data_IF_962463487670
#
_entry.id   IF_962463487670
#
_cell.length_a   1.000
_cell.length_b   1.000
_cell.length_c   1.000
_cell.angle_alpha   90.00
_cell.angle_beta   90.00
_cell.angle_gamma   90.00
#
_symmetry.space_group_name_H-M   'P 1'
#
loop_
_entity.id
_entity.type
_entity.pdbx_description
1 polymer ?
#
# COMPACT_ATOMS: atom_id res chain seq x y z
N UNK A 1 8.26 -1.82 33.89
CA UNK A 1 7.59 -1.54 33.35
C UNK A 1 5.26 -1.72 33.06
N UNK A 2 4.92 -1.12 33.79
CA UNK A 2 3.22 -1.66 34.17
C UNK A 2 2.99 -2.46 33.00
N UNK A 3 2.39 -3.42 33.46
CA UNK A 3 0.92 -3.84 32.66
C UNK A 3 0.63 -3.43 31.31
N UNK A 4 -0.26 -2.35 31.45
CA UNK A 4 -0.40 -1.53 30.99
C UNK A 4 0.27 -1.06 29.44
N UNK A 5 1.66 -0.69 29.79
CA UNK A 5 2.19 -0.42 28.81
C UNK A 5 2.50 -1.37 27.62
N UNK A 6 3.05 -2.33 28.55
CA UNK A 6 3.38 -3.55 27.61
C UNK A 6 2.34 -3.96 27.00
N UNK A 7 0.99 -3.87 27.37
CA UNK A 7 -0.17 -4.17 26.39
C UNK A 7 -0.62 -3.19 25.07
N UNK A 8 0.05 -2.10 25.53
CA UNK A 8 0.01 -1.23 24.77
C UNK A 8 0.93 -1.23 23.42
N UNK A 9 2.15 -1.85 24.04
CA UNK A 9 3.07 -1.62 22.86
C UNK A 9 3.37 -3.14 21.92
N UNK A 10 2.78 -3.83 22.92
CA UNK A 10 2.09 -5.41 21.50
C UNK A 10 1.12 -4.64 20.96
N UNK A 11 -0.18 -4.28 20.87
CA UNK A 11 -0.95 -3.94 20.15
C UNK A 11 -0.79 -2.94 19.18
N UNK A 12 0.33 -2.23 19.51
CA UNK A 12 0.76 -0.85 18.72
C UNK A 12 1.47 -1.37 17.17
N UNK A 13 1.81 -2.54 17.80
CA UNK A 13 3.06 -2.91 17.29
C UNK A 13 2.40 -4.18 16.19
N UNK A 14 1.58 -4.50 16.77
CA UNK A 14 0.72 -5.65 16.11
C UNK A 14 -0.32 -4.62 15.08
N UNK A 15 -1.00 -3.63 15.09
CA UNK A 15 -1.69 -2.89 14.38
C UNK A 15 -1.05 -1.95 13.76
N UNK A 16 0.34 -1.85 13.90
CA UNK A 16 2.03 -1.51 12.70
C UNK A 16 1.74 -1.84 11.96
N UNK A 17 2.00 -3.57 11.95
CA UNK A 17 2.37 -4.42 10.90
C UNK A 17 1.07 -4.57 10.22
N UNK A 18 -0.28 -4.41 10.45
CA UNK A 18 -1.54 -5.22 10.16
C UNK A 18 -2.04 -3.69 8.61
N UNK A 19 -1.37 -2.62 9.36
CA UNK A 19 -1.49 -1.76 8.08
C UNK A 19 -0.56 -1.22 7.48
N UNK A 20 1.17 -1.42 7.76
CA UNK A 20 1.66 -1.78 6.69
C UNK A 20 1.86 -2.56 5.40
N UNK A 21 0.95 -3.83 6.06
CA UNK A 21 0.98 -5.03 5.02
C UNK A 21 -0.16 -5.12 4.42
N UNK A 22 -1.35 -4.14 4.76
CA UNK A 22 -2.51 -3.21 3.97
C UNK A 22 -2.32 -2.14 3.10
N UNK A 23 -1.25 -1.34 3.55
CA UNK A 23 -0.35 -0.42 2.83
C UNK A 23 0.46 -1.40 1.49
N UNK A 24 1.08 -1.85 1.62
CA UNK A 24 2.00 -2.91 0.71
C UNK A 24 1.06 -3.23 -0.47
N UNK A 25 -0.08 -4.01 0.00
CA UNK A 25 -0.63 -4.75 -1.10
C UNK A 25 -1.69 -3.53 -2.00
N UNK A 26 -1.76 -2.71 -1.38
CA UNK A 26 -3.07 -1.59 -1.51
C UNK A 26 -1.90 -0.83 -3.00
N UNK A 27 -1.14 -0.33 -2.23
CA UNK A 27 0.12 0.07 -2.97
C UNK A 27 0.61 -0.96 -4.31
N UNK A 28 0.81 -2.27 -4.35
CA UNK A 28 1.44 -2.86 -5.43
C UNK A 28 0.44 -3.47 -6.38
N UNK A 29 -0.68 -3.42 -5.48
CA UNK A 29 -2.25 -3.93 -6.41
C UNK A 29 -2.21 -2.30 -7.26
N UNK A 30 -2.06 -1.32 -6.86
CA UNK A 30 -2.84 0.17 -7.47
C UNK A 30 -1.79 0.61 -8.62
N UNK A 31 -0.47 0.24 -8.17
CA UNK A 31 0.72 0.52 -8.73
C UNK A 31 0.47 -0.47 -10.26
N UNK A 32 0.16 -1.93 -10.09
CA UNK A 32 0.28 -2.77 -11.14
C UNK A 32 -0.93 -2.19 -12.07
N UNK A 33 -2.43 -1.86 -11.59
CA UNK A 33 -3.14 -1.47 -12.77
C UNK A 33 -3.29 -0.29 -13.23
N UNK A 34 -2.14 0.65 -12.77
CA UNK A 34 -1.60 2.00 -13.53
C UNK A 34 -0.78 1.61 -14.31
N UNK A 35 -0.09 0.66 -14.07
CA UNK A 35 1.27 0.84 -15.45
C UNK A 35 0.57 -0.18 -16.06
N UNK A 36 -0.21 -1.00 -15.99
CA UNK A 36 -1.22 -2.10 -17.43
C UNK A 36 -2.16 -1.47 -17.74
N UNK A 37 -2.51 0.02 -16.99
CA UNK A 37 -3.68 1.08 -18.43
C UNK A 37 -2.68 1.75 -18.62
N UNK A 38 -1.38 1.84 -18.43
CA UNK A 38 -0.39 2.66 -19.63
C UNK A 38 0.04 1.85 -21.10
N UNK A 39 0.50 0.76 -20.49
CA UNK A 39 0.79 -0.42 -21.66
C UNK A 39 -0.76 -0.81 -22.36
N UNK A 40 -1.69 -0.82 -21.78
CA UNK A 40 -3.13 -1.08 -22.44
C UNK A 40 -3.24 0.14 -23.36
N UNK A 41 -3.22 1.49 -23.07
CA UNK A 41 -3.50 2.80 -23.95
C UNK A 41 -2.18 2.70 -24.84
N UNK A 42 -0.81 2.27 -24.94
CA UNK A 42 0.01 2.32 -25.77
C UNK A 42 -0.42 1.38 -26.87
N UNK A 43 -1.26 0.45 -26.30
CA UNK A 43 -1.48 -0.89 -27.27
C UNK A 43 -2.73 -0.35 -28.28
N UNK A 44 -3.73 0.33 -27.84
CA UNK A 44 -5.11 0.57 -28.69
C UNK A 44 -4.41 1.44 -29.06
N UNK A 45 -3.52 2.57 -29.23
CA UNK A 45 -3.05 3.41 -30.25
C UNK A 45 -2.04 3.05 -31.60
N UNK A 46 -1.10 1.67 -30.98
CA UNK A 46 -0.58 1.49 -31.58
C UNK A 46 -2.15 0.62 -32.99
N UNK A 47 -2.39 -0.26 -32.39
CA UNK A 47 -3.47 -0.44 -33.18
C UNK A 47 -4.24 -0.15 -33.55
N UNK A 48 -4.74 1.56 -33.45
CA UNK A 48 -5.09 2.31 -34.23
C UNK A 48 -4.36 3.22 -35.43
N UNK A 49 -2.98 3.17 -35.20
CA UNK A 49 -2.01 4.13 -36.08
C UNK A 49 -2.06 2.68 -37.35
N UNK A 50 -1.47 1.31 -36.77
CA UNK A 50 -1.53 0.46 -37.91
C UNK A 50 -3.08 -0.04 -38.72
N UNK A 51 -4.50 -0.02 -38.61
CA UNK A 51 -5.51 0.18 -38.76
C UNK A 51 -5.59 0.83 -39.58
N UNK A 52 -5.41 2.43 -39.63
CA UNK A 52 -5.50 3.60 -40.24
C UNK A 52 -4.49 3.56 -41.27
N UNK A 53 -2.69 3.20 -40.90
CA UNK A 53 -2.08 3.42 -42.02
C UNK A 53 -2.39 2.15 -42.92
N UNK A 54 -3.39 1.19 -42.57
CA UNK A 54 -3.34 0.00 -43.99
C UNK A 54 -4.52 0.31 -44.94
N UNK A 55 -5.35 1.17 -44.29
CA UNK A 55 -6.58 1.59 -44.94
C UNK A 55 -6.25 2.50 -45.95
N UNK A 56 -5.23 3.38 -45.81
CA UNK A 56 -5.20 4.43 -46.74
C UNK A 56 -3.62 3.99 -47.98
N UNK A 57 -3.69 2.35 -47.60
CA UNK A 57 -2.84 1.49 -48.65
C UNK A 57 -3.72 0.89 -49.78
N UNK A 58 -4.79 1.04 -50.09
CA UNK A 58 -5.55 0.36 -51.09
C UNK A 58 -5.20 0.43 -52.16
N UNK A 59 -3.88 0.33 -52.74
CA UNK A 59 -3.61 0.14 -53.68
C UNK A 59 -1.53 -0.41 -53.91
N UNK A 60 -1.34 -1.29 -52.98
CA UNK A 60 -0.83 -2.35 -52.68
C UNK A 60 0.59 -1.74 -51.54
N UNK A 61 0.73 -2.38 -50.85
CA UNK A 61 2.02 -2.59 -49.70
C UNK A 61 2.53 -1.29 -49.45
N UNK A 62 1.79 -0.31 -49.36
CA UNK A 62 2.75 1.03 -49.19
C UNK A 62 2.50 1.89 -47.72
N UNK A 63 2.95 1.54 -47.02
CA UNK A 63 2.81 2.26 -45.20
C UNK A 63 3.13 3.10 -44.95
N UNK A 64 2.19 4.23 -45.63
CA UNK A 64 2.21 5.59 -46.01
C UNK A 64 1.50 6.64 -44.72
N UNK A 65 2.90 6.72 -43.95
CA UNK A 65 2.29 7.52 -42.16
C UNK A 65 1.70 8.83 -42.51
N UNK A 66 0.08 9.51 -42.49
CA UNK A 66 0.27 11.06 -42.75
C UNK A 66 0.35 11.28 -41.75
N UNK A 67 1.25 12.93 -41.87
CA UNK A 67 1.39 13.70 -40.58
C UNK A 67 -0.33 14.06 -39.72
N UNK A 68 -1.36 14.16 -40.57
CA UNK A 68 -2.75 14.10 -40.12
C UNK A 68 -2.81 12.98 -39.19
N UNK A 69 -2.46 12.16 -38.94
CA UNK A 69 -2.65 10.52 -38.25
C UNK A 69 -1.84 11.12 -37.38
N UNK A 70 -0.65 10.71 -37.29
CA UNK A 70 0.64 11.64 -35.94
C UNK A 70 -0.42 12.45 -34.86
N UNK A 71 -1.14 13.58 -35.46
CA UNK A 71 -1.10 14.78 -35.15
C UNK A 71 -2.98 14.42 -34.56
N UNK A 72 -3.45 13.73 -35.24
CA UNK A 72 -4.66 13.19 -34.06
C UNK A 72 -4.60 11.89 -32.95
N UNK A 73 -3.61 11.17 -33.67
CA UNK A 73 -3.03 10.47 -32.28
C UNK A 73 -2.44 11.37 -31.19
N UNK A 74 -1.37 11.92 -31.54
CA UNK A 74 -1.03 12.28 -30.69
C UNK A 74 -1.89 13.31 -29.34
N UNK A 75 -1.36 12.87 -28.47
CA UNK A 75 -2.56 13.89 -27.09
C UNK A 75 -1.28 13.90 -25.90
N UNK A 76 -1.53 15.00 -25.32
CA UNK A 76 -1.00 15.44 -23.81
C UNK A 76 0.30 14.05 -23.33
N UNK A 77 1.16 14.16 -23.83
CA UNK A 77 2.05 13.62 -22.70
C UNK A 77 2.43 11.84 -23.74
N UNK A 78 1.90 11.96 -24.76
CA UNK A 78 1.90 10.93 -25.82
C UNK A 78 2.87 11.03 -27.48
N UNK A 79 3.98 10.79 -27.41
CA UNK A 79 4.99 10.90 -28.26
C UNK A 79 4.62 9.58 -29.49
N UNK A 80 4.29 9.86 -30.52
CA UNK A 80 5.06 8.69 -31.71
C UNK A 80 6.02 9.46 -32.97
N UNK A 81 6.94 8.35 -32.70
CA UNK A 81 7.93 8.09 -33.91
C UNK A 81 7.87 6.97 -34.83
N UNK A 82 8.11 7.31 -36.27
CA UNK A 82 8.92 6.47 -36.76
C UNK A 82 10.06 6.46 -37.81
N UNK A 83 10.62 5.09 -37.16
CA UNK A 83 12.44 4.92 -37.65
C UNK A 83 12.67 4.39 -38.82
N UNK A 84 13.43 4.31 -39.54
CA UNK A 84 13.83 3.33 -40.80
C UNK A 84 14.71 2.38 -40.04
N UNK A 85 15.39 1.76 -40.47
CA UNK A 85 16.09 0.24 -40.47
C UNK A 85 17.56 1.01 -39.82
N UNK A 86 17.80 1.95 -40.66
CA UNK A 86 19.39 2.63 -40.42
C UNK A 86 18.97 3.74 -39.27
N UNK A 87 17.79 4.10 -38.54
CA UNK A 87 17.56 4.56 -37.01
C UNK A 87 17.24 6.14 -37.70
N UNK A 88 17.62 6.43 -39.19
CA UNK A 88 16.87 7.59 -39.63
C UNK A 88 15.17 8.15 -39.37
N UNK A 89 14.72 9.50 -38.99
CA UNK A 89 13.12 9.72 -38.59
C UNK A 89 12.59 10.04 -39.98
N UNK A 90 11.81 8.86 -40.50
CA UNK A 90 10.86 9.34 -41.23
C UNK A 90 9.24 10.12 -40.69
N UNK A 91 8.87 9.93 -39.55
CA UNK A 91 7.62 10.54 -39.19
C UNK A 91 7.87 10.85 -37.59
N UNK A 92 6.93 11.78 -37.49
CA UNK A 92 7.36 12.22 -35.64
C UNK A 92 5.82 13.30 -35.34
N UNK A 93 5.35 12.84 -34.43
CA UNK A 93 4.15 13.91 -33.62
C UNK A 93 4.63 15.06 -33.44
N UNK A 94 4.03 15.94 -33.66
CA UNK A 94 3.94 17.85 -33.55
C UNK A 94 3.75 17.70 -32.27
N UNK A 95 3.78 17.77 -31.23
CA UNK A 95 4.27 17.43 -29.64
C UNK A 95 5.74 17.38 -29.32
N UNK A 96 6.62 16.43 -30.24
CA UNK A 96 7.75 15.79 -30.24
C UNK A 96 8.84 16.94 -30.56
N UNK A 97 9.67 17.74 -29.76
CA UNK A 97 10.44 18.62 -29.93
C UNK A 97 11.80 18.13 -30.18
N UNK A 98 12.27 17.21 -30.04
CA UNK A 98 13.46 16.25 -30.58
C UNK A 98 13.25 15.05 -30.72
N UNK A 99 14.15 14.52 -31.53
CA UNK A 99 14.07 12.78 -31.04
C UNK A 99 13.92 12.06 -29.84
N UNK A 100 13.18 11.39 -29.35
CA UNK A 100 12.94 10.04 -28.87
C UNK A 100 14.86 9.50 -28.71
N UNK A 101 15.42 9.84 -27.38
CA UNK A 101 16.72 9.22 -27.63
C UNK A 101 16.77 8.05 -27.55
N UNK A 102 15.60 7.32 -27.57
CA UNK A 102 15.80 5.63 -26.70
C UNK A 102 15.66 5.06 -27.97
N UNK A 103 16.52 4.07 -27.51
CA UNK A 103 16.52 2.63 -28.83
C UNK A 103 17.15 1.45 -27.96
N UNK A 104 15.97 0.10 -28.35
CA UNK A 104 16.06 -0.65 -28.15
C UNK A 104 17.37 -1.20 -28.48
N UNK A 105 18.22 -2.46 -27.66
CA UNK A 105 19.29 -3.17 -28.32
C UNK A 105 18.51 -4.56 -28.27
N UNK A 106 17.07 -4.89 -28.43
CA UNK A 106 16.59 -6.02 -28.13
C UNK A 106 16.18 -6.14 -29.56
N UNK A 107 15.52 -7.37 -29.78
CA UNK A 107 15.08 -7.72 -31.26
C UNK A 107 13.80 -7.98 -30.36
N UNK A 108 13.07 -7.32 -31.68
CA UNK A 108 11.89 -7.27 -32.18
C UNK A 108 11.39 -8.44 -32.54
N UNK A 109 10.27 -9.50 -31.72
CA UNK A 109 9.88 -10.60 -32.47
C UNK A 109 8.70 -9.96 -33.46
N UNK A 110 8.90 -10.71 -34.96
CA UNK A 110 8.36 -10.01 -35.95
C UNK A 110 6.37 -10.51 -35.55
N UNK A 111 5.53 -9.85 -35.56
CA UNK A 111 4.50 -9.14 -35.36
C UNK A 111 4.39 -8.75 -33.86
N UNK A 112 5.44 -9.07 -33.11
CA UNK A 112 4.89 -8.53 -31.75
C UNK A 112 5.95 -7.26 -31.11
N UNK A 113 4.74 -6.75 -30.41
CA UNK A 113 5.26 -5.26 -29.70
C UNK A 113 6.18 -5.39 -28.59
N UNK A 114 7.32 -4.41 -28.49
CA UNK A 114 8.10 -4.59 -27.06
C UNK A 114 7.92 -3.66 -26.71
N UNK A 115 7.52 -3.17 -24.95
CA UNK A 115 6.90 -2.52 -23.86
C UNK A 115 8.39 -2.43 -23.27
N UNK A 116 8.99 -1.42 -22.94
CA UNK A 116 10.57 -1.01 -22.35
C UNK A 116 10.10 0.38 -21.56
N UNK A 117 10.69 0.26 -20.20
CA UNK A 117 10.36 1.46 -19.66
C UNK A 117 11.91 2.67 -19.81
N UNK A 118 11.89 3.49 -20.35
CA UNK A 118 13.15 4.32 -19.83
C UNK A 118 13.52 5.75 -19.14
N UNK A 119 14.48 6.40 -19.05
CA UNK A 119 14.68 7.27 -18.58
C UNK A 119 14.97 8.25 -18.95
N UNK A 120 14.60 9.05 -19.21
CA UNK A 120 15.24 10.31 -19.90
C UNK A 120 16.11 11.42 -19.44
N UNK A 121 17.46 12.34 -20.04
CA UNK A 121 18.58 12.67 -19.41
C UNK A 121 18.20 13.88 -18.36
N UNK A 122 16.39 14.17 -18.37
CA UNK A 122 16.10 15.03 -17.11
C UNK A 122 15.60 14.26 -15.63
N UNK A 123 15.57 12.70 -15.74
CA UNK A 123 15.23 12.00 -14.89
C UNK A 123 13.79 11.47 -14.89
N UNK A 124 13.02 12.13 -16.19
CA UNK A 124 11.68 11.55 -16.39
C UNK A 124 11.80 10.13 -16.97
N UNK A 125 10.68 8.99 -16.10
CA UNK A 125 10.66 8.12 -16.95
C UNK A 125 9.48 7.90 -17.78
N UNK A 126 9.67 7.16 -19.04
CA UNK A 126 9.17 7.38 -20.12
C UNK A 126 8.74 5.62 -20.48
N UNK A 127 7.38 5.60 -20.72
CA UNK A 127 6.67 4.07 -21.52
C UNK A 127 7.00 3.77 -22.79
N UNK A 128 8.17 2.76 -23.31
CA UNK A 128 7.88 3.06 -24.94
C UNK A 128 7.64 1.99 -25.31
N UNK A 129 6.79 1.76 -26.35
CA UNK A 129 6.10 0.60 -27.48
C UNK A 129 6.81 0.62 -28.44
N UNK A 130 7.54 -0.47 -28.73
CA UNK A 130 8.44 -0.81 -30.08
C UNK A 130 7.38 -1.66 -31.17
N UNK A 131 7.02 -1.32 -32.08
CA UNK A 131 6.38 -2.17 -33.28
C UNK A 131 7.57 -2.32 -34.53
N UNK A 132 7.83 -3.24 -35.19
CA UNK A 132 8.24 -3.21 -36.43
C UNK A 132 7.52 -2.96 -37.29
N UNK A 133 7.33 -2.28 -38.38
CA UNK A 133 6.69 -2.31 -39.48
C UNK A 133 7.22 -1.93 -40.74
N UNK A 134 6.43 -2.29 -41.99
CA UNK A 134 7.34 -2.03 -43.30
C UNK A 134 7.14 -1.03 -43.93
N UNK A 135 7.92 -0.26 -44.34
CA UNK A 135 7.87 0.73 -45.13
C UNK A 135 8.62 0.66 -46.93
N UNK A 136 8.00 1.19 -47.72
CA UNK A 136 8.55 0.96 -49.03
C UNK A 136 9.81 1.14 -49.41
N UNK A 137 10.45 -0.64 -49.55
CA UNK A 137 11.88 -0.24 -49.38
C UNK A 137 12.51 -0.98 -48.11
N UNK A 138 11.98 -1.03 -47.06
CA UNK A 138 12.33 -0.84 -45.70
C UNK A 138 11.55 -1.36 -44.53
N UNK A 139 11.32 -2.95 -44.83
CA UNK A 139 11.31 -3.75 -44.27
C UNK A 139 11.57 -4.07 -42.44
N UNK A 140 12.17 -3.17 -41.98
CA UNK A 140 12.91 -3.55 -40.63
C UNK A 140 12.62 -1.92 -39.75
N UNK A 141 11.75 -1.00 -40.31
CA UNK A 141 11.08 0.48 -39.89
C UNK A 141 10.96 -0.16 -38.87
N UNK A 142 10.40 0.87 -37.49
CA UNK A 142 9.91 0.64 -36.22
C UNK A 142 9.08 1.89 -35.99
N UNK A 143 8.23 2.06 -35.63
CA UNK A 143 6.89 2.76 -35.00
C UNK A 143 7.19 2.45 -33.31
N UNK A 144 7.59 3.93 -33.08
CA UNK A 144 7.54 4.19 -31.23
C UNK A 144 6.24 4.74 -30.81
N UNK A 145 5.79 4.42 -30.02
CA UNK A 145 4.81 4.89 -28.84
C UNK A 145 5.16 4.78 -27.90
N UNK A 146 5.64 6.31 -27.23
CA UNK A 146 6.36 6.35 -25.95
C UNK A 146 4.77 7.27 -25.15
N UNK A 147 4.65 7.00 -24.06
CA UNK A 147 4.10 7.90 -22.72
C UNK A 147 4.66 8.16 -21.66
N UNK A 148 4.85 9.52 -21.53
CA UNK A 148 5.16 10.06 -19.83
C UNK A 148 4.72 9.28 -18.75
N UNK A 149 5.45 8.72 -18.45
CA UNK A 149 4.59 8.22 -16.88
C UNK A 149 4.71 8.95 -15.74
N UNK A 150 4.98 10.62 -15.27
CA UNK A 150 5.23 11.62 -15.10
C UNK A 150 3.68 11.73 -13.95
N UNK A 151 2.22 11.39 -14.89
CA UNK A 151 1.27 11.47 -14.10
C UNK A 151 1.17 10.55 -13.61
N UNK A 152 1.68 9.23 -13.81
CA UNK A 152 1.54 8.06 -13.34
C UNK A 152 2.09 7.72 -11.81
N UNK A 153 3.39 8.21 -11.85
CA UNK A 153 4.29 8.09 -10.33
C UNK A 153 3.92 9.18 -9.70
N UNK A 154 3.54 10.80 -9.98
CA UNK A 154 2.97 11.51 -9.40
C UNK A 154 1.90 10.97 -8.50
N UNK A 155 0.65 10.26 -9.35
CA UNK A 155 -0.56 9.55 -8.79
C UNK A 155 -0.57 8.62 -7.49
N UNK A 156 0.86 7.84 -7.79
CA UNK A 156 1.06 6.67 -6.72
C UNK A 156 2.27 7.34 -5.88
N UNK A 157 2.47 8.27 -5.74
CA UNK A 157 3.23 9.30 -4.36
C UNK A 157 1.90 10.17 -3.93
N UNK A 158 1.12 10.55 -4.66
CA UNK A 158 0.20 10.94 -3.71
C UNK A 158 -0.53 9.83 -2.47
N UNK A 159 -0.62 8.40 -3.43
CA UNK A 159 -1.16 7.44 -2.78
C UNK A 159 -0.32 6.88 -1.47
N UNK A 160 0.32 7.01 -1.69
CA UNK A 160 1.76 6.43 -0.62
C UNK A 160 1.85 7.70 0.28
N UNK A 161 1.78 8.85 0.23
CA UNK A 161 1.69 9.85 0.95
C UNK A 161 0.09 9.60 1.70
N UNK A 162 -1.02 9.54 0.94
CA UNK A 162 -2.00 9.35 2.25
C UNK A 162 -2.32 8.14 2.66
N UNK A 163 -1.40 6.74 2.56
CA UNK A 163 -1.43 5.45 2.72
C UNK A 163 -0.50 6.07 3.91
N UNK A 164 0.74 6.55 4.08
CA UNK A 164 1.49 6.51 4.79
C UNK A 164 1.51 7.47 6.33
N UNK A 165 0.76 8.63 5.75
CA UNK A 165 -0.33 9.61 6.46
C UNK A 165 -1.28 9.22 7.38
N UNK A 166 -2.12 8.46 6.58
CA UNK A 166 -3.26 8.05 7.56
C UNK A 166 -3.05 6.80 8.08
N UNK A 167 -2.17 6.18 7.71
CA UNK A 167 -1.66 5.07 8.86
C UNK A 167 -1.52 5.90 10.30
N UNK A 168 -0.21 6.72 10.20
CA UNK A 168 0.49 7.64 11.25
C UNK A 168 -0.57 7.92 12.04
N UNK A 169 -1.52 8.48 11.29
CA UNK A 169 -3.01 8.98 12.30
C UNK A 169 -3.77 8.13 12.87
N UNK A 170 -4.04 7.01 12.03
CA UNK A 170 -4.73 5.88 12.86
C UNK A 170 -3.85 5.11 13.58
N UNK A 171 -2.85 5.07 13.97
CA UNK A 171 -2.53 4.92 14.71
C UNK A 171 -2.26 5.67 16.09
N UNK A 172 -2.23 6.75 15.89
CA UNK A 172 -2.05 7.77 17.11
C UNK A 172 -3.50 8.02 17.67
N UNK A 173 -4.58 7.28 17.07
CA UNK A 173 -6.14 7.72 17.33
C UNK A 173 -6.30 6.37 18.20
N UNK A 174 -5.83 5.28 17.53
CA UNK A 174 -6.23 3.79 17.86
C UNK A 174 -5.45 3.20 19.88
N UNK A 175 -4.04 3.63 19.40
CA UNK A 175 -3.91 4.17 20.56
C UNK A 175 -3.93 4.96 21.85
N UNK A 176 -4.51 6.21 21.31
CA UNK A 176 -5.21 7.06 22.15
C UNK A 176 -6.31 6.16 22.69
N UNK A 177 -7.38 5.78 21.68
CA UNK A 177 -8.98 5.23 22.74
C UNK A 177 -8.39 4.13 23.27
N UNK A 178 -7.42 3.22 22.94
CA UNK A 178 -6.57 2.22 23.85
C UNK A 178 -6.56 2.53 24.92
N UNK A 179 -6.06 3.44 25.36
CA UNK A 179 -4.94 4.47 26.44
C UNK A 179 -6.60 4.65 27.44
N UNK A 180 -7.70 5.44 26.82
CA UNK A 180 -8.64 5.98 27.75
C UNK A 180 -9.70 4.84 28.09
N UNK A 181 -9.66 3.35 26.94
CA UNK A 181 -10.49 2.46 27.63
C UNK A 181 -9.78 1.55 28.67
N UNK A 182 -8.78 0.90 28.02
CA UNK A 182 -7.97 0.59 29.13
C UNK A 182 -8.01 0.84 30.64
N UNK A 183 -7.63 2.13 30.90
CA UNK A 183 -7.68 2.76 31.84
C UNK A 183 -8.74 2.46 32.95
N UNK A 184 -9.74 2.50 33.01
CA UNK A 184 -10.74 2.26 33.71
C UNK A 184 -11.40 1.12 33.65
N UNK A 185 -10.81 -0.07 33.11
CA UNK A 185 -10.88 -1.98 32.99
C UNK A 185 -9.97 -2.14 34.04
N UNK A 186 -8.84 -1.38 34.17
CA UNK A 186 -8.29 -2.11 34.91
C UNK A 186 -8.04 -1.23 36.47
N UNK A 187 -9.00 -0.40 36.78
CA UNK A 187 -9.00 -0.01 37.80
C UNK A 187 -10.14 -0.55 38.79
N UNK A 188 -10.31 -1.40 38.87
CA UNK A 188 -10.91 -2.88 39.48
C UNK A 188 -9.41 -3.75 40.57
N UNK A 189 -9.14 -4.11 39.67
CA UNK A 189 -7.88 -5.00 39.55
C UNK A 189 -6.58 -4.39 40.77
N UNK A 190 -6.21 -3.04 40.38
CA UNK A 190 -5.51 -2.37 41.59
C UNK A 190 -6.10 -1.85 42.77
N UNK A 191 -7.99 -1.95 43.23
CA UNK A 191 -8.09 -1.39 44.02
C UNK A 191 -8.26 -3.24 44.75
N UNK A 192 -8.52 -4.25 44.17
CA UNK A 192 -8.27 -5.75 44.88
C UNK A 192 -6.69 -6.19 45.43
N UNK A 193 -5.39 -5.45 44.81
CA UNK A 193 -4.42 -5.89 44.97
C UNK A 193 -3.94 -5.08 46.27
N UNK A 194 -4.37 -3.24 45.93
CA UNK A 194 -4.51 -2.48 47.13
C UNK A 194 -4.87 -3.35 48.85
N UNK A 195 -6.01 -3.31 48.63
CA UNK A 195 -6.58 -3.82 49.64
C UNK A 195 -5.92 -5.47 50.46
N UNK A 196 -5.62 -6.00 49.28
CA UNK A 196 -5.37 -7.15 49.98
C UNK A 196 -3.68 -7.02 50.21
N UNK A 197 -3.32 -6.08 49.80
CA UNK A 197 -1.77 -5.87 50.43
C UNK A 197 -1.98 -4.87 51.92
N UNK A 198 -2.75 -4.24 52.29
CA UNK A 198 -3.47 -3.56 53.32
C UNK A 198 -3.11 -4.84 54.46
N UNK A 199 -4.49 -5.62 53.89
CA UNK A 199 -4.79 -6.78 54.79
C UNK A 199 -3.25 -7.64 55.42
N UNK A 200 -2.56 -7.76 54.37
CA UNK A 200 -1.69 -8.48 54.40
C UNK A 200 -0.71 -7.45 55.66
N UNK A 201 -0.37 -6.30 55.33
CA UNK A 201 0.12 -5.65 56.18
C UNK A 201 -0.22 -5.33 57.46
N UNK A 202 -1.41 -5.20 57.54
CA UNK A 202 -1.73 -4.98 59.07
C UNK A 202 -2.80 -6.32 59.74
N UNK A 203 -2.30 -7.27 59.32
CA UNK A 203 -3.11 -8.81 59.78
C UNK A 203 -3.92 -8.94 60.21
N UNK A 204 -5.40 -7.79 59.50
CA UNK A 204 -6.36 -7.53 59.93
C UNK A 204 -7.44 -8.18 59.05
N UNK A 205 -7.83 -9.85 59.13
CA UNK A 205 -8.15 -10.38 58.38
C UNK A 205 -10.13 -10.40 58.41
N UNK A 206 -10.38 -9.38 59.02
CA UNK A 206 -11.73 -8.90 59.25
C UNK A 206 -12.29 -8.01 58.40
N UNK A 207 -11.58 -7.62 57.45
CA UNK A 207 -11.47 -6.61 56.25
C UNK A 207 -12.13 -7.75 54.76
N UNK A 208 -12.80 -7.00 54.05
CA UNK A 208 -13.01 -7.82 53.14
C UNK A 208 -12.67 -6.58 51.84
N UNK A 209 -12.23 -7.41 50.75
CA UNK A 209 -12.04 -6.62 49.50
C UNK A 209 -13.50 -6.20 48.52
N UNK A 210 -13.80 -5.02 48.26
CA UNK A 210 -14.73 -4.75 47.67
C UNK A 210 -15.27 -4.97 46.47
N UNK A 211 -16.19 -5.38 45.90
CA UNK A 211 -16.45 -5.44 44.44
C UNK A 211 -17.02 -7.04 44.04
N UNK A 212 -17.34 -7.75 45.14
CA UNK A 212 -17.71 -9.38 44.79
C UNK A 212 -19.25 -9.21 44.02
N UNK A 213 -20.10 -7.84 43.97
CA UNK A 213 -20.96 -8.37 43.22
C UNK A 213 -20.82 -7.45 41.69
N UNK A 214 -19.60 -7.08 41.29
CA UNK A 214 -19.08 -6.99 39.87
C UNK A 214 -19.45 -8.15 39.00
N UNK A 215 -19.88 -7.97 38.10
CA UNK A 215 -20.05 -8.87 36.78
C UNK A 215 -19.21 -9.31 36.22
N UNK A 216 -18.92 -10.37 35.97
CA UNK A 216 -17.42 -10.69 35.28
C UNK A 216 -15.99 -11.29 36.30
N UNK A 217 -15.18 -11.86 35.36
CA UNK A 217 -14.05 -12.56 36.02
C UNK A 217 -13.23 -11.56 37.46
N UNK A 218 -13.40 -10.57 37.15
CA UNK A 218 -13.17 -10.07 38.30
C UNK A 218 -13.92 -9.78 39.75
N UNK A 219 -15.28 -10.11 39.57
CA UNK A 219 -16.34 -10.35 40.68
C UNK A 219 -15.79 -11.34 40.88
N UNK A 220 -15.53 -12.71 40.23
CA UNK A 220 -15.17 -13.72 40.80
C UNK A 220 -14.37 -14.17 41.26
N UNK A 221 -13.21 -13.54 40.83
CA UNK A 221 -12.30 -13.24 41.89
C UNK A 221 -11.86 -12.70 43.38
N UNK A 222 -12.86 -12.12 43.36
CA UNK A 222 -13.06 -11.04 44.56
C UNK A 222 -13.74 -11.77 45.29
N UNK A 223 -14.33 -12.55 44.87
CA UNK A 223 -15.61 -13.62 45.76
C UNK A 223 -14.22 -14.86 46.83
N UNK A 224 -14.01 -15.15 45.27
CA UNK A 224 -12.85 -16.48 45.87
C UNK A 224 -11.42 -16.15 46.92
N UNK A 225 -11.16 -14.98 46.89
CA UNK A 225 -10.34 -13.96 47.40
C UNK A 225 -10.65 -13.65 49.00
N UNK A 226 -11.93 -13.24 48.87
CA UNK A 226 -13.09 -13.07 50.32
C UNK A 226 -13.05 -14.61 51.17
N UNK A 227 -13.57 -15.40 50.70
CA UNK A 227 -13.46 -17.06 50.98
C UNK A 227 -12.33 -17.62 51.57
N UNK A 228 -11.42 -16.97 50.38
CA UNK A 228 -9.43 -17.12 51.56
C UNK A 228 -9.80 -16.67 52.66
N UNK A 229 -10.18 -15.51 52.51
CA UNK A 229 -9.76 -14.45 54.11
C UNK A 229 -10.60 -14.97 55.33
N UNK A 230 -11.89 -15.58 54.48
CA UNK A 230 -12.64 -15.97 56.01
C UNK A 230 -12.22 -17.29 56.69
N UNK A 231 -11.94 -18.06 55.83
CA UNK A 231 -10.91 -19.67 55.98
C UNK A 231 -9.52 -19.24 57.10
N UNK A 232 -9.01 -18.16 56.56
CA UNK A 232 -7.62 -18.09 57.39
C UNK A 232 -8.31 -17.39 58.57
N UNK A 233 -9.22 -16.71 58.37
CA UNK A 233 -9.76 -15.94 59.69
C UNK A 233 -10.04 -16.86 60.80
N UNK A 234 -11.15 -17.66 60.17
CA UNK A 234 -11.72 -18.68 60.98
C UNK A 234 -10.68 -19.71 62.13
N UNK A 235 -9.96 -20.14 60.98
CA UNK A 235 -8.60 -21.04 61.37
C UNK A 235 -7.70 -20.16 62.59
N UNK A 236 -7.53 -19.22 62.36
CA UNK A 236 -6.49 -18.42 63.40
C UNK A 236 -7.33 -18.33 64.44
N UNK A 237 -8.50 -17.89 64.52
CA UNK A 237 -9.35 -17.74 65.64
C UNK A 237 -9.60 -19.03 66.49
N UNK A 238 -10.04 -19.95 65.54
CA UNK A 238 -9.93 -21.93 66.33
C UNK A 238 -8.34 -21.85 67.27
N UNK A 239 -7.37 -21.18 66.47
CA UNK A 239 -6.05 -21.30 66.82
C UNK A 239 -5.94 -20.72 68.67
N UNK A 240 -6.19 -19.43 68.37
CA UNK A 240 -6.29 -18.39 69.63
C UNK A 240 -7.24 -18.93 71.00
N UNK A 241 -8.13 -19.83 70.47
CA UNK A 241 -9.67 -20.29 71.23
C UNK A 241 -8.73 -21.85 72.17
N UNK A 242 -7.84 -22.14 71.34
CA UNK A 242 -7.49 -23.37 71.88
C UNK A 242 -6.16 -23.00 72.17
N UNK A 243 -5.33 -22.36 72.30
CA UNK A 243 -4.58 -21.31 73.45
C UNK A 243 -4.74 -20.99 74.73
N UNK A 244 -6.02 -20.26 74.89
CA UNK A 244 -6.83 -19.78 75.74
C UNK A 244 -7.18 -20.48 76.64
#
# INVERSE_FOLDING_TARGET
MSLRLRLTLVYSLLFAILIAGFGIIVYTQTSKRLYSSVDDTLRTREDRILSEATDTSNSGETFTIDQSVLDEISAPGVYVEVLRSDGSVVARSNNLTADLPFRTRRRIPAGAALIETHETDNGERVRVLYQEVALPGDAGARLLVARSLHPTDAALDRIRIVLIGGGIVFLVVANGLAYVVAAPALRPLRRVSGTAAEIEATADFSRRIPGADQPGEVGELVRTLNELIEKVQTTLDAHRSFLA
#
